data_IF_616346090884
#
_entry.id   IF_616346090884
#
_cell.length_a   1.000
_cell.length_b   1.000
_cell.length_c   1.000
_cell.angle_alpha   90.00
_cell.angle_beta   90.00
_cell.angle_gamma   90.00
#
_symmetry.space_group_name_H-M   'P 1'
#
loop_
_entity.id
_entity.type
_entity.pdbx_description
1 polymer ?
#
# COMPACT_ATOMS: atom_id res chain seq x y z
N UNK A 1 47.41 9.02 -26.15
CA UNK A 1 46.58 7.98 -25.10
C UNK A 1 45.54 8.71 -24.86
N UNK A 2 44.63 7.83 -25.30
CA UNK A 2 42.89 8.48 -24.79
C UNK A 2 43.13 7.31 -23.61
N UNK A 3 42.61 7.92 -22.50
CA UNK A 3 41.88 7.41 -21.33
C UNK A 3 40.92 7.03 -21.42
N UNK A 4 40.09 5.81 -21.41
CA UNK A 4 38.86 5.08 -21.40
C UNK A 4 38.41 4.92 -19.68
N UNK A 5 37.79 5.74 -18.87
CA UNK A 5 37.32 5.58 -17.76
C UNK A 5 36.27 4.20 -18.01
N UNK A 6 36.30 3.24 -17.64
CA UNK A 6 35.49 2.34 -17.48
C UNK A 6 34.81 2.37 -16.25
N UNK A 7 33.32 2.74 -16.20
CA UNK A 7 32.23 3.01 -15.84
C UNK A 7 32.25 1.51 -14.90
N UNK A 8 32.79 1.15 -13.92
CA UNK A 8 32.13 -0.14 -12.82
C UNK A 8 31.05 0.13 -12.44
N UNK A 9 29.69 -0.63 -13.72
CA UNK A 9 28.39 -0.71 -13.10
C UNK A 9 28.57 -1.59 -11.63
N UNK A 10 28.31 -1.20 -10.45
CA UNK A 10 28.38 -2.19 -9.36
C UNK A 10 26.81 -2.39 -9.36
N UNK A 11 26.47 -3.87 -10.40
CA UNK A 11 25.64 -4.43 -10.70
C UNK A 11 26.02 -5.44 -9.20
N UNK A 12 25.75 -5.03 -8.22
CA UNK A 12 26.12 -6.01 -6.23
C UNK A 12 24.74 -6.87 -6.68
N UNK A 13 25.48 -8.46 -6.97
CA UNK A 13 24.60 -9.41 -6.79
C UNK A 13 24.14 -9.57 -4.94
N UNK A 14 23.28 -9.64 -4.75
CA UNK A 14 22.72 -9.77 -3.40
C UNK A 14 23.55 -11.21 -3.01
N UNK A 15 23.99 -10.88 -1.89
CA UNK A 15 24.28 -12.14 -1.88
C UNK A 15 23.29 -13.23 -0.82
N UNK A 16 23.48 -14.45 -1.05
CA UNK A 16 22.16 -15.43 -0.15
C UNK A 16 21.88 -14.98 1.38
N UNK A 17 21.14 -14.35 1.71
CA UNK A 17 21.03 -14.19 3.35
C UNK A 17 20.88 -12.53 3.31
N UNK A 18 19.42 -12.14 3.45
CA UNK A 18 19.10 -10.74 3.86
C UNK A 18 19.31 -11.25 5.02
N UNK A 19 20.15 -10.31 6.58
CA UNK A 19 19.75 -10.62 7.96
C UNK A 19 18.10 -10.19 8.04
N UNK A 20 17.62 -10.84 8.92
CA UNK A 20 16.39 -10.99 9.97
C UNK A 20 16.47 -10.08 10.89
N UNK A 21 15.74 -9.58 11.37
CA UNK A 21 15.45 -9.52 12.99
C UNK A 21 15.38 -10.64 13.63
N UNK A 22 16.06 -10.67 14.54
CA UNK A 22 16.12 -11.77 16.07
C UNK A 22 14.55 -11.93 16.54
N UNK A 23 14.45 -12.90 17.25
CA UNK A 23 13.78 -12.44 18.24
C UNK A 23 13.72 -12.05 19.66
N UNK A 24 15.32 -11.84 19.77
CA UNK A 24 15.88 -11.18 20.95
C UNK A 24 16.06 -9.88 20.39
N UNK A 25 16.04 -9.35 18.92
CA UNK A 25 15.94 -7.86 18.62
C UNK A 25 14.92 -7.42 18.93
N UNK A 26 13.50 -8.05 18.29
CA UNK A 26 12.49 -7.46 18.18
C UNK A 26 11.42 -7.51 19.65
N UNK A 27 12.30 -8.13 20.26
CA UNK A 27 11.59 -8.21 22.41
C UNK A 27 12.28 -6.94 22.45
N UNK A 28 13.67 -6.52 22.24
CA UNK A 28 14.24 -5.78 22.36
C UNK A 28 14.12 -4.13 22.22
N UNK A 29 13.56 -4.35 20.85
CA UNK A 29 13.02 -3.08 20.05
C UNK A 29 11.71 -3.13 20.85
N UNK A 30 10.67 -3.55 21.22
CA UNK A 30 9.28 -3.34 21.80
C UNK A 30 9.41 -2.76 23.71
N UNK A 31 10.79 -3.46 23.71
CA UNK A 31 10.97 -2.88 25.26
C UNK A 31 11.29 -1.61 25.09
N UNK A 32 12.00 -0.70 24.26
CA UNK A 32 12.67 0.54 24.36
C UNK A 32 11.60 1.28 24.24
N UNK A 33 10.06 0.88 23.15
CA UNK A 33 9.64 1.82 22.47
C UNK A 33 8.70 1.98 23.29
N UNK A 34 8.27 1.04 24.60
CA UNK A 34 7.17 1.11 25.51
C UNK A 34 7.69 1.60 26.98
N UNK A 35 9.09 1.84 26.98
CA UNK A 35 9.66 2.72 28.20
C UNK A 35 10.16 3.83 27.91
N UNK A 36 10.62 4.08 26.02
CA UNK A 36 10.79 5.78 25.94
C UNK A 36 9.63 6.88 26.77
N UNK A 37 8.42 6.61 26.82
CA UNK A 37 7.29 7.28 27.38
C UNK A 37 6.77 6.83 28.34
N UNK A 38 7.08 7.11 29.68
CA UNK A 38 6.33 6.27 30.57
C UNK A 38 5.07 6.95 30.81
N UNK A 39 4.19 6.02 30.02
CA UNK A 39 2.82 5.71 30.02
C UNK A 39 2.61 4.44 30.12
N UNK A 40 1.10 4.29 31.49
CA UNK A 40 1.12 3.00 31.71
C UNK A 40 -0.01 1.82 30.52
N UNK A 41 -0.52 2.96 29.50
CA UNK A 41 -1.09 2.39 28.47
C UNK A 41 -0.69 1.86 26.98
N UNK A 42 0.21 2.41 27.54
CA UNK A 42 1.82 2.12 25.72
C UNK A 42 1.86 0.56 25.63
N UNK A 43 1.53 0.61 23.88
CA UNK A 43 2.03 -0.89 23.86
C UNK A 43 2.29 -0.72 22.29
N UNK A 44 3.72 -1.75 22.35
CA UNK A 44 4.91 -2.04 21.00
C UNK A 44 4.17 -2.98 20.50
N UNK A 45 4.41 -3.11 18.73
CA UNK A 45 4.51 -4.21 18.23
C UNK A 45 5.48 -4.04 17.12
N UNK A 46 6.34 -4.90 16.94
CA UNK A 46 7.71 -5.24 16.10
C UNK A 46 6.62 -6.59 14.97
N UNK A 47 7.17 -5.66 14.09
CA UNK A 47 6.88 -6.88 12.77
C UNK A 47 7.65 -7.11 11.46
N UNK A 48 7.53 -8.69 10.69
CA UNK A 48 8.63 -8.38 9.86
C UNK A 48 8.44 -8.23 8.26
N UNK A 49 9.08 -7.93 7.42
CA UNK A 49 8.85 -7.37 6.16
C UNK A 49 7.77 -7.60 5.19
N UNK A 50 6.52 -9.01 6.07
CA UNK A 50 5.84 -9.46 5.58
C UNK A 50 4.66 -8.95 6.51
N UNK A 51 4.93 -8.81 7.64
CA UNK A 51 3.64 -8.19 8.40
C UNK A 51 2.99 -9.59 9.95
N UNK A 52 4.51 -9.61 9.64
CA UNK A 52 4.35 -11.27 10.81
C UNK A 52 4.66 -10.66 12.18
N UNK A 53 3.92 -10.34 13.16
CA UNK A 53 4.55 -10.72 14.55
C UNK A 53 5.43 -11.08 15.05
N UNK A 54 6.69 -10.49 15.88
CA UNK A 54 8.03 -10.68 16.15
C UNK A 54 8.12 -10.76 17.07
N UNK A 55 7.34 -9.52 17.60
CA UNK A 55 7.13 -9.34 19.39
C UNK A 55 5.89 -8.10 19.52
N UNK A 56 5.17 -8.04 20.51
CA UNK A 56 4.01 -7.66 20.91
C UNK A 56 4.44 -7.28 22.78
N UNK A 57 4.44 -6.17 23.08
CA UNK A 57 4.67 -6.06 24.35
C UNK A 57 3.48 -4.76 24.69
N UNK A 58 2.62 -5.20 26.18
CA UNK A 58 1.45 -4.43 26.47
C UNK A 58 2.05 -3.80 27.98
N UNK A 59 1.74 -2.72 28.00
CA UNK A 59 2.29 -2.33 29.18
C UNK A 59 0.60 -2.17 30.29
N UNK A 60 0.67 -1.97 31.58
CA UNK A 60 -0.54 -2.64 32.43
C UNK A 60 -2.27 -2.21 31.91
N UNK A 61 -2.50 -0.92 31.66
CA UNK A 61 -3.69 0.21 31.52
C UNK A 61 -3.63 0.09 29.39
N UNK A 62 -2.68 -0.30 29.14
CA UNK A 62 -2.94 -0.26 27.32
C UNK A 62 -4.59 -2.13 27.54
N UNK A 63 -5.63 -0.93 26.11
CA UNK A 63 -6.41 -1.68 25.77
C UNK A 63 -6.27 -2.75 24.93
N UNK A 64 -6.72 -3.85 24.57
CA UNK A 64 -6.58 -4.42 22.93
C UNK A 64 -6.51 -3.18 21.64
N UNK A 65 -7.30 -2.77 21.65
CA UNK A 65 -6.92 -1.61 20.31
C UNK A 65 -5.77 -0.38 20.03
N UNK A 66 -5.37 -0.69 21.51
CA UNK A 66 -3.78 0.26 21.53
C UNK A 66 -3.19 -0.71 20.84
N UNK A 67 -3.27 -2.33 21.72
CA UNK A 67 -2.14 -3.11 20.61
C UNK A 67 -2.28 -3.23 19.36
N UNK A 68 -3.57 -3.67 19.13
CA UNK A 68 -4.36 -3.29 17.60
C UNK A 68 -3.77 -1.99 16.48
N UNK A 69 -3.90 -0.88 17.33
CA UNK A 69 -3.05 0.26 16.97
C UNK A 69 -1.56 0.14 16.51
N UNK A 70 -1.01 -0.70 17.23
CA UNK A 70 0.48 -0.23 17.47
C UNK A 70 0.86 -2.13 15.84
N UNK A 71 0.38 -3.13 16.33
CA UNK A 71 0.22 -3.63 15.06
C UNK A 71 -0.17 -3.08 13.47
N UNK A 72 -0.71 -2.70 13.57
CA UNK A 72 -1.37 -1.95 12.30
C UNK A 72 -0.36 -0.47 11.90
N UNK A 73 0.45 0.37 12.89
CA UNK A 73 1.10 1.32 12.78
C UNK A 73 2.43 0.50 12.39
N UNK A 74 2.88 -0.69 12.88
CA UNK A 74 3.86 -1.86 12.73
C UNK A 74 3.94 -1.75 10.99
N UNK A 75 2.71 -2.26 10.43
CA UNK A 75 2.32 -3.18 8.85
C UNK A 75 2.63 -1.57 8.66
N UNK A 76 2.10 -0.62 8.56
CA UNK A 76 2.10 0.84 7.78
C UNK A 76 3.64 1.04 7.37
N UNK A 77 4.45 0.73 8.83
CA UNK A 77 6.03 0.95 8.57
C UNK A 77 6.36 -0.04 7.23
N UNK A 78 6.48 -1.11 8.38
CA UNK A 78 6.64 -2.26 7.21
C UNK A 78 6.10 -2.55 5.60
N UNK A 79 4.87 -2.32 5.57
CA UNK A 79 4.38 -2.34 4.20
C UNK A 79 4.77 -1.97 3.38
N UNK A 80 4.61 -0.01 3.92
CA UNK A 80 5.39 0.93 2.74
C UNK A 80 6.51 1.33 2.13
N UNK A 81 7.19 1.24 3.40
CA UNK A 81 8.98 1.27 2.82
C UNK A 81 9.65 0.32 2.33
N UNK A 82 10.25 0.73 1.92
CA UNK A 82 11.34 -0.46 1.10
C UNK A 82 13.28 0.08 1.32
N UNK A 83 14.19 -0.76 0.38
CA UNK A 83 15.28 -0.58 0.81
C UNK A 83 16.30 0.82 0.07
N UNK A 84 15.15 1.31 -0.49
CA UNK A 84 16.10 2.48 -1.13
C UNK A 84 15.61 3.72 -0.87
N UNK A 85 14.69 4.45 -0.31
CA UNK A 85 14.31 5.49 0.63
C UNK A 85 12.81 4.88 1.71
N UNK A 86 12.89 5.44 2.98
CA UNK A 86 12.22 5.10 3.79
C UNK A 86 10.58 6.01 4.33
N UNK A 87 9.64 5.24 4.14
CA UNK A 87 8.24 5.88 4.34
C UNK A 87 7.59 5.09 5.69
N UNK A 88 7.19 6.10 6.58
CA UNK A 88 6.73 5.84 7.49
C UNK A 88 5.33 6.31 7.55
N UNK A 89 4.38 5.39 8.47
CA UNK A 89 3.01 6.14 9.19
C UNK A 89 2.74 7.50 8.58
N UNK A 90 3.64 8.26 8.99
CA UNK A 90 3.39 9.90 9.17
C UNK A 90 3.49 10.40 7.04
N UNK A 91 4.37 9.73 6.74
CA UNK A 91 4.26 9.60 5.44
C UNK A 91 3.61 9.50 4.49
N UNK A 92 2.50 8.11 4.81
CA UNK A 92 1.61 8.11 4.49
C UNK A 92 0.56 8.93 5.07
N UNK A 93 0.65 9.57 6.46
CA UNK A 93 -0.26 10.48 6.83
C UNK A 93 -1.10 11.89 5.80
N UNK A 94 0.44 12.42 5.01
CA UNK A 94 0.30 13.09 4.44
C UNK A 94 -0.07 12.95 2.80
N UNK A 95 0.29 11.24 2.69
CA UNK A 95 -0.06 10.48 1.21
C UNK A 95 -1.70 10.27 1.13
N UNK A 96 -2.90 10.55 2.88
CA UNK A 96 -4.14 9.95 2.21
C UNK A 96 -5.08 11.39 2.25
N UNK A 97 -4.61 12.46 2.96
CA UNK A 97 -5.12 13.32 3.04
C UNK A 97 -6.51 14.05 1.96
N UNK A 98 -7.77 14.48 2.37
CA UNK A 98 -8.63 14.67 1.50
C UNK A 98 -8.01 16.08 0.70
N UNK A 99 -6.93 16.62 1.01
CA UNK A 99 -6.27 17.70 -0.08
C UNK A 99 -4.61 17.50 0.08
N UNK A 100 -3.94 17.93 -0.65
CA UNK A 100 -2.35 17.74 -0.94
C UNK A 100 -2.10 19.24 -1.33
N UNK A 101 -1.45 19.67 -1.12
CA UNK A 101 -0.85 19.59 0.52
C UNK A 101 -1.61 20.24 1.41
N UNK A 102 -1.69 19.51 2.38
CA UNK A 102 -2.78 20.04 3.49
C UNK A 102 -2.79 21.01 3.90
N UNK A 103 -3.83 21.75 4.01
CA UNK A 103 -4.18 22.97 4.87
C UNK A 103 -4.18 24.26 3.57
N UNK A 104 -3.71 23.72 2.50
CA UNK A 104 -3.90 24.71 1.27
C UNK A 104 -5.24 24.69 0.71
N UNK A 105 -5.81 25.93 0.38
CA UNK A 105 -7.13 25.82 -0.36
C UNK A 105 -7.38 25.10 -1.96
N UNK A 106 -8.23 25.01 -1.93
CA UNK A 106 -8.29 24.50 -3.31
C UNK A 106 -7.66 23.76 -3.82
N UNK A 107 -6.63 22.73 -3.38
CA UNK A 107 -5.67 21.73 -3.88
C UNK A 107 -7.06 20.41 -3.87
N UNK A 108 -6.72 19.64 -4.76
CA UNK A 108 -6.77 17.86 -4.96
C UNK A 108 -6.47 16.77 -3.66
N UNK A 109 -7.30 16.17 -3.93
CA UNK A 109 -6.78 15.07 -2.30
C UNK A 109 -5.59 14.25 -2.72
N UNK A 110 -4.43 14.12 -1.55
CA UNK A 110 -3.45 12.96 -2.00
C UNK A 110 -3.45 11.73 -2.65
N UNK A 111 -2.60 11.48 -3.14
CA UNK A 111 -2.63 10.60 -3.84
C UNK A 111 -2.95 9.12 -4.20
N UNK A 112 -3.10 8.87 -2.33
CA UNK A 112 -3.34 7.70 -1.72
C UNK A 112 -4.74 7.92 -0.75
N UNK A 113 -5.78 9.05 -1.15
CA UNK A 113 -6.71 9.18 -0.68
C UNK A 113 -7.65 7.90 -0.52
N UNK A 114 -7.89 7.07 0.78
CA UNK A 114 -8.67 5.68 1.03
C UNK A 114 -7.96 4.61 1.12
N UNK A 115 -6.65 5.16 1.49
CA UNK A 115 -5.32 3.79 1.79
C UNK A 115 -5.80 3.15 2.92
N UNK A 116 -6.56 2.91 4.18
CA UNK A 116 -6.95 3.23 5.01
C UNK A 116 -7.83 1.84 5.08
N UNK A 117 -8.77 2.11 3.61
CA UNK A 117 -9.44 0.86 3.71
C UNK A 117 -8.75 -0.17 3.23
N UNK A 118 -7.73 -0.43 2.90
CA UNK A 118 -6.41 -1.80 2.23
C UNK A 118 -5.75 -2.22 3.38
N UNK A 119 -5.69 -3.70 3.30
CA UNK A 119 -4.69 -4.26 4.19
C UNK A 119 -5.49 -4.53 5.24
N UNK A 120 -6.95 -4.79 5.40
CA UNK A 120 -8.07 -5.42 6.62
C UNK A 120 -8.04 -6.71 6.70
N UNK A 121 -7.06 -7.77 6.10
CA UNK A 121 -6.81 -9.02 6.08
C UNK A 121 -8.06 -9.58 5.78
N UNK A 122 -8.74 -9.40 4.24
CA UNK A 122 -9.03 -10.05 3.68
C UNK A 122 -8.72 -11.03 2.79
N UNK A 123 -9.09 -12.42 2.56
CA UNK A 123 -8.64 -13.23 2.17
C UNK A 123 -8.24 -13.06 0.20
N UNK A 124 -7.80 -13.49 -0.29
CA UNK A 124 -7.48 -13.51 -1.74
C UNK A 124 -8.56 -15.00 -2.00
N UNK A 125 -8.69 -15.79 -1.51
CA UNK A 125 -9.37 -16.94 -2.10
C UNK A 125 -8.46 -17.51 -2.98
N UNK A 126 -7.07 -17.60 -3.01
CA UNK A 126 -6.74 -18.22 -3.96
C UNK A 126 -5.53 -18.82 -3.09
N UNK A 127 -4.73 -20.17 -3.41
CA UNK A 127 -3.41 -20.39 -3.59
C UNK A 127 -2.43 -19.92 -3.94
N UNK A 128 -1.22 -19.45 -2.88
CA UNK A 128 0.46 -19.24 -2.90
C UNK A 128 0.62 -20.61 -3.89
N UNK A 129 1.69 -20.08 -4.63
CA UNK A 129 3.40 -21.20 -4.29
C UNK A 129 3.48 -21.29 -3.39
N UNK A 130 4.57 -22.76 -3.28
CA UNK A 130 5.07 -22.73 -1.99
C UNK A 130 6.16 -22.42 -1.43
N UNK A 131 5.95 -21.37 -0.34
CA UNK A 131 7.41 -20.70 0.16
C UNK A 131 6.49 -18.87 -0.36
N UNK A 132 5.32 -18.96 -1.00
CA UNK A 132 5.57 -17.44 -1.71
C UNK A 132 3.96 -16.88 -0.63
N UNK A 133 4.09 -17.19 0.43
CA UNK A 133 2.90 -17.23 1.24
C UNK A 133 3.02 -15.64 1.67
N UNK A 134 1.84 -14.45 1.52
CA UNK A 134 1.72 -13.73 2.61
C UNK A 134 0.36 -13.64 3.89
N UNK A 135 1.15 -13.26 4.87
CA UNK A 135 -0.02 -13.69 5.71
C UNK A 135 -0.54 -12.39 5.66
N UNK A 136 -2.23 -13.08 5.97
CA UNK A 136 -2.84 -11.83 5.74
C UNK A 136 -3.74 -10.89 7.44
N UNK A 137 -3.35 -9.74 6.87
CA UNK A 137 -3.49 -8.73 7.84
C UNK A 137 -4.28 -8.77 8.65
N UNK A 138 -4.55 -9.48 9.42
CA UNK A 138 -5.73 -9.41 10.27
C UNK A 138 -5.74 -8.94 11.68
N UNK A 139 -6.86 -8.68 12.58
CA UNK A 139 -6.14 -8.07 13.56
C UNK A 139 -5.35 -8.58 14.55
N UNK A 140 -4.77 -8.03 15.99
CA UNK A 140 -4.37 -8.69 16.55
C UNK A 140 -4.30 -10.23 17.23
N UNK A 141 -6.04 -10.54 17.20
CA UNK A 141 -6.47 -11.37 17.75
C UNK A 141 -6.45 -12.81 16.99
N UNK A 142 -6.27 -12.49 15.63
CA UNK A 142 -6.37 -13.02 14.12
C UNK A 142 -7.82 -13.54 14.07
N UNK A 143 -8.87 -12.97 14.63
CA UNK A 143 -10.45 -13.48 14.51
C UNK A 143 -11.05 -12.54 13.27
N UNK A 144 -10.83 -11.50 12.96
CA UNK A 144 -11.65 -10.61 11.88
C UNK A 144 -10.42 -9.75 11.40
N UNK A 145 -11.15 -8.68 10.97
CA UNK A 145 -10.50 -7.63 9.85
C UNK A 145 -9.20 -6.56 10.60
N UNK A 146 -8.61 -6.19 10.48
CA UNK A 146 -7.47 -5.54 11.15
C UNK A 146 -8.39 -3.77 10.62
N UNK A 147 -7.50 -2.74 11.48
CA UNK A 147 -7.78 -1.27 11.02
C UNK A 147 -7.30 -0.78 9.47
N UNK A 148 -6.44 -1.78 9.20
CA UNK A 148 -5.56 -1.64 7.64
C UNK A 148 -4.34 -0.97 7.81
N UNK A 149 -4.69 0.08 7.21
CA UNK A 149 -3.16 1.04 7.03
C UNK A 149 -3.39 2.07 7.85
N UNK A 150 -3.06 2.26 8.96
CA UNK A 150 -2.70 3.38 10.13
C UNK A 150 -2.08 4.34 9.59
N UNK A 151 -3.11 5.70 9.25
CA UNK A 151 -2.44 6.76 8.64
C UNK A 151 -2.38 7.75 9.35
N UNK A 152 -1.43 7.81 11.05
CA UNK A 152 -0.84 8.99 11.60
C UNK A 152 0.42 8.62 12.06
N UNK A 153 1.17 9.39 12.83
CA UNK A 153 3.01 8.95 13.46
C UNK A 153 2.77 7.92 14.49
N UNK A 154 3.24 6.98 14.28
CA UNK A 154 3.76 6.10 15.65
C UNK A 154 4.11 5.17 14.75
N UNK A 155 4.19 4.45 13.67
CA UNK A 155 4.96 3.38 12.94
C UNK A 155 5.55 3.64 11.47
N UNK A 156 7.14 2.89 11.97
CA UNK A 156 8.40 3.35 11.51
C UNK A 156 8.56 2.22 10.90
N UNK A 157 9.70 1.98 9.51
CA UNK A 157 10.22 0.77 9.18
C UNK A 157 11.58 0.54 9.57
N UNK A 158 11.73 -0.52 9.66
CA UNK A 158 13.42 -1.05 10.59
C UNK A 158 14.06 -1.54 9.44
N UNK A 159 15.59 -1.41 9.29
CA UNK A 159 16.56 -1.65 9.03
C UNK A 159 17.63 -2.58 9.39
N UNK A 160 18.24 -3.30 8.84
CA UNK A 160 19.65 -3.54 8.93
C UNK A 160 20.58 -4.07 8.32
N UNK A 161 21.76 -4.16 8.25
CA UNK A 161 22.40 -3.86 6.78
C UNK A 161 21.93 -3.38 5.62
N UNK A 162 21.10 -1.79 5.73
CA UNK A 162 21.15 -0.91 4.95
C UNK A 162 18.97 -1.91 3.95
N UNK A 163 19.06 -2.94 4.28
CA UNK A 163 18.21 -3.47 3.87
C UNK A 163 16.84 -3.42 4.50
N UNK A 164 15.63 -3.54 4.48
CA UNK A 164 14.55 -3.62 4.83
C UNK A 164 14.05 -4.89 5.70
N UNK A 165 13.81 -4.63 7.32
CA UNK A 165 13.80 -6.31 7.37
C UNK A 165 11.88 -6.28 8.41
N UNK A 166 11.89 -5.03 8.49
CA UNK A 166 10.27 -5.10 9.20
C UNK A 166 10.08 -3.63 9.59
N UNK A 167 9.38 -3.64 10.83
CA UNK A 167 8.36 -2.21 10.72
C UNK A 167 8.47 -2.38 12.74
N UNK A 168 8.12 -1.62 13.22
CA UNK A 168 7.57 -1.39 14.49
C UNK A 168 6.59 -0.37 15.13
N UNK A 169 5.63 -0.61 15.43
CA UNK A 169 4.28 0.38 15.79
C UNK A 169 4.29 0.72 17.46
N UNK A 170 3.73 1.66 17.44
CA UNK A 170 3.69 2.26 18.93
C UNK A 170 2.08 2.73 19.17
N UNK A 171 1.47 1.91 19.89
CA UNK A 171 -0.30 2.80 20.62
C UNK A 171 -0.47 3.06 21.54
N UNK A 172 -1.50 3.35 21.87
CA UNK A 172 -1.94 4.22 23.16
C UNK A 172 -1.54 5.34 24.00
N UNK A 173 -0.80 5.80 22.62
CA UNK A 173 -0.65 7.30 23.47
C UNK A 173 -0.89 8.38 22.11
N UNK A 174 -0.47 10.08 22.64
CA UNK A 174 -0.43 10.75 21.67
C UNK A 174 0.75 10.54 20.26
N UNK A 175 -0.40 10.88 19.20
CA UNK A 175 0.77 10.60 18.17
C UNK A 175 2.05 10.61 18.04
N UNK A 176 2.64 11.75 18.61
CA UNK A 176 4.07 12.26 18.81
C UNK A 176 4.73 11.69 19.76
N UNK A 177 4.10 11.38 21.19
CA UNK A 177 4.77 10.46 21.84
C UNK A 177 4.93 9.00 21.20
N UNK A 178 4.10 8.35 20.91
CA UNK A 178 4.15 7.11 19.62
C UNK A 178 5.41 7.19 18.73
N UNK A 179 5.35 8.06 18.17
CA UNK A 179 6.39 8.71 16.90
C UNK A 179 7.72 8.78 17.80
N UNK A 180 8.03 9.20 18.84
CA UNK A 180 9.40 9.34 19.71
C UNK A 180 9.73 7.79 20.06
N UNK A 181 8.56 7.40 20.27
CA UNK A 181 9.08 5.95 20.90
C UNK A 181 9.48 5.14 20.01
N UNK A 182 8.92 4.92 18.73
CA UNK A 182 9.02 4.07 17.78
C UNK A 182 10.60 4.59 17.13
N UNK A 183 11.03 6.08 16.71
CA UNK A 183 12.25 6.43 16.48
C UNK A 183 13.30 5.95 17.77
N UNK A 184 13.16 6.76 18.68
CA UNK A 184 13.79 6.31 20.06
C UNK A 184 14.40 5.02 19.85
N UNK A 185 13.36 3.72 20.13
CA UNK A 185 13.64 2.17 19.49
C UNK A 185 14.58 1.59 18.42
N UNK A 186 13.86 2.56 17.34
CA UNK A 186 14.88 1.77 16.45
C UNK A 186 16.16 2.45 16.34
N UNK A 187 16.60 3.87 16.64
CA UNK A 187 17.78 4.74 16.28
C UNK A 187 18.65 4.08 17.48
N UNK A 188 18.11 3.69 18.92
CA UNK A 188 19.01 3.45 19.78
C UNK A 188 18.91 1.55 20.00
N UNK A 189 18.55 1.12 18.98
CA UNK A 189 19.11 -0.27 18.63
C UNK A 189 19.45 -0.80 17.33
N UNK A 190 19.80 0.32 16.93
CA UNK A 190 21.04 0.25 15.28
C UNK A 190 20.28 -0.24 13.91
N UNK A 191 18.96 0.01 14.32
CA UNK A 191 17.61 -0.51 12.98
C UNK A 191 16.71 0.75 12.18
N UNK A 192 17.58 2.06 12.86
CA UNK A 192 16.87 3.38 12.24
C UNK A 192 17.42 3.20 10.69
N UNK A 193 16.79 3.95 9.56
CA UNK A 193 17.32 4.34 8.30
C UNK A 193 18.38 4.40 8.18
N UNK A 194 19.65 4.25 6.92
CA UNK A 194 20.65 5.18 7.02
C UNK A 194 20.82 5.99 6.62
N UNK A 195 20.86 7.40 7.02
CA UNK A 195 21.01 8.70 6.87
C UNK A 195 22.78 9.68 6.65
N UNK A 196 22.68 10.24 5.67
CA UNK A 196 21.72 10.85 4.85
C UNK A 196 21.22 10.21 3.60
N UNK A 197 19.83 10.00 3.49
CA UNK A 197 19.27 9.46 1.87
C UNK A 197 20.40 10.51 0.60
N UNK A 198 20.52 9.48 -0.37
CA UNK A 198 20.76 9.92 -1.46
C UNK A 198 20.08 10.98 -2.20
N UNK A 199 20.62 11.83 -3.32
CA UNK A 199 20.17 13.14 -3.63
C UNK A 199 18.79 12.79 -4.17
N UNK A 200 17.83 13.84 -3.69
CA UNK A 200 17.43 14.98 -3.30
C UNK A 200 17.65 14.98 -1.55
N UNK A 201 18.01 13.90 -0.97
CA UNK A 201 17.89 13.77 0.50
C UNK A 201 16.58 13.50 1.03
N UNK A 202 15.67 13.54 0.01
CA UNK A 202 13.79 13.17 0.53
C UNK A 202 13.36 12.58 -0.69
N UNK A 203 12.03 12.04 -0.30
CA UNK A 203 11.06 11.79 -1.51
C UNK A 203 10.72 13.12 -1.37
N UNK A 204 9.82 13.28 -3.07
CA UNK A 204 9.16 14.59 -3.28
C UNK A 204 7.96 14.14 -4.02
N UNK A 205 6.54 14.32 -3.69
CA UNK A 205 5.70 13.99 -4.68
C UNK A 205 5.00 15.20 -5.19
N UNK A 206 4.68 15.68 -6.50
CA UNK A 206 4.13 17.21 -6.98
C UNK A 206 5.02 18.15 -6.10
N UNK A 207 5.91 18.24 -5.91
CA UNK A 207 7.15 19.06 -5.70
C UNK A 207 7.14 19.54 -4.17
N UNK A 208 6.33 18.71 -3.46
CA UNK A 208 6.28 18.59 -1.92
C UNK A 208 6.88 17.74 -1.27
N UNK A 209 8.14 17.73 -0.51
CA UNK A 209 8.94 17.19 0.51
C UNK A 209 7.77 16.37 1.58
N UNK A 210 8.20 14.78 1.28
CA UNK A 210 7.28 14.18 2.17
C UNK A 210 7.99 14.12 3.38
N UNK A 211 7.20 14.38 4.60
CA UNK A 211 7.55 14.60 5.89
C UNK A 211 8.44 12.61 6.50
N UNK A 212 9.06 12.25 6.75
CA UNK A 212 9.80 11.17 7.43
C UNK A 212 9.47 11.00 9.03
N UNK A 213 10.19 11.22 9.60
CA UNK A 213 9.50 11.73 11.47
C UNK A 213 10.12 12.90 11.67
N UNK A 214 9.14 13.51 12.34
CA UNK A 214 9.40 15.18 13.24
C UNK A 214 9.82 15.19 15.01
N UNK A 215 8.77 14.32 15.35
CA UNK A 215 9.42 13.99 16.58
C UNK A 215 10.50 12.96 17.04
N UNK A 216 11.32 13.86 16.79
CA UNK A 216 13.13 12.68 17.50
C UNK A 216 13.54 13.23 18.53
N UNK A 217 12.89 14.12 19.33
CA UNK A 217 13.70 14.51 20.43
C UNK A 217 12.15 13.85 21.98
N UNK A 218 12.71 13.78 23.15
CA UNK A 218 11.90 13.70 24.18
C UNK A 218 10.73 14.91 24.27
N UNK A 219 9.31 14.55 23.99
CA UNK A 219 8.13 15.00 24.32
C UNK A 219 8.02 15.99 24.88
N UNK A 220 7.89 17.47 25.39
CA UNK A 220 7.64 18.27 26.57
C UNK A 220 6.69 17.83 28.03
N UNK A 221 7.35 17.54 28.68
CA UNK A 221 6.17 17.27 29.98
C UNK A 221 6.09 15.40 29.80
N UNK A 222 7.26 14.37 29.30
CA UNK A 222 7.38 13.31 29.08
C UNK A 222 8.77 12.96 29.48
N UNK A 223 8.61 11.61 30.03
CA UNK A 223 10.14 11.71 30.84
C UNK A 223 9.77 9.62 30.26
N UNK A 224 11.45 8.96 29.55
CA UNK A 224 11.09 7.49 30.21
C UNK A 224 10.72 6.38 31.31
N UNK A 225 10.00 5.23 30.89
CA UNK A 225 9.77 5.15 32.21
C UNK A 225 10.78 4.33 33.05
N UNK A 226 10.43 4.88 34.63
CA UNK A 226 11.80 3.92 35.31
C UNK A 226 11.62 2.35 35.51
N UNK A 227 10.32 1.73 35.45
CA UNK A 227 10.01 0.32 34.97
C UNK A 227 8.90 0.14 34.07
N UNK A 228 8.84 -1.03 33.82
CA UNK A 228 7.85 -1.73 32.74
C UNK A 228 6.75 -1.98 33.48
N UNK A 229 5.69 -2.23 33.91
CA UNK A 229 4.53 -2.66 34.28
C UNK A 229 3.61 -4.03 33.69
N UNK A 230 4.14 -3.95 32.27
CA UNK A 230 3.24 -4.98 31.63
C UNK A 230 3.84 -6.70 31.10
N UNK A 231 3.73 -7.12 29.97
CA UNK A 231 4.39 -8.19 29.62
C UNK A 231 4.00 -8.07 27.96
N UNK A 232 4.65 -9.30 27.41
CA UNK A 232 4.96 -10.08 26.15
C UNK A 232 3.46 -10.54 25.90
N UNK A 233 2.83 -10.38 24.52
CA UNK A 233 1.77 -11.28 23.93
C UNK A 233 1.84 -11.87 23.17
N UNK A 234 1.75 -12.99 23.26
CA UNK A 234 2.00 -14.12 22.49
C UNK A 234 3.54 -14.60 22.74
N UNK A 235 4.35 -15.49 21.55
CA UNK A 235 5.35 -15.66 21.86
C UNK A 235 6.24 -14.72 20.69
N UNK A 236 7.66 -14.67 21.04
CA UNK A 236 8.45 -14.01 20.04
C UNK A 236 8.91 -15.03 19.33
N UNK A 237 9.93 -14.58 17.94
CA UNK A 237 10.21 -15.17 17.25
C UNK A 237 10.97 -14.66 15.65
N UNK A 238 11.57 -15.09 15.18
CA UNK A 238 12.74 -14.84 13.96
C UNK A 238 11.90 -14.39 12.72
N UNK A 239 11.74 -12.97 12.07
CA UNK A 239 11.73 -12.30 11.41
C UNK A 239 12.16 -13.80 10.02
N UNK A 240 11.12 -13.02 9.08
CA UNK A 240 11.36 -13.70 7.54
C UNK A 240 11.47 -12.77 6.07
N UNK A 241 12.09 -12.70 5.09
CA UNK A 241 11.94 -12.19 4.16
C UNK A 241 10.50 -12.70 3.66
N UNK A 242 10.29 -11.45 2.96
CA UNK A 242 9.25 -11.22 1.95
C UNK A 242 9.18 -12.24 1.24
N UNK A 243 8.08 -12.45 0.22
CA UNK A 243 8.56 -13.23 -0.93
C UNK A 243 8.32 -12.47 -1.99
N UNK A 244 9.29 -12.82 -3.45
CA UNK A 244 9.03 -11.61 -4.32
C UNK A 244 8.76 -13.13 -5.54
N UNK A 245 8.77 -12.40 -6.57
CA UNK A 245 8.73 -12.83 -8.04
C UNK A 245 7.10 -13.57 -7.71
N UNK A 246 6.66 -14.34 -8.87
CA UNK A 246 5.51 -15.31 -9.08
C UNK A 246 4.96 -15.72 -6.95
N UNK A 247 3.67 -15.39 -6.88
CA UNK A 247 2.96 -15.46 -5.70
C UNK A 247 2.42 -16.09 -5.63
N UNK A 248 1.44 -15.92 -6.96
CA UNK A 248 0.45 -17.21 -7.13
C UNK A 248 1.26 -17.50 -8.94
N UNK A 249 1.42 -18.35 -9.38
CA UNK A 249 1.68 -18.61 -10.89
C UNK A 249 0.71 -18.71 -11.63
N UNK A 250 0.90 -17.88 -13.50
CA UNK A 250 -0.60 -18.08 -14.00
C UNK A 250 -0.58 -19.09 -14.33
N UNK A 251 -2.50 -18.97 -14.00
CA UNK A 251 -3.30 -20.20 -14.27
C UNK A 251 -4.71 -19.63 -15.41
N UNK A 252 -4.62 -20.59 -15.93
CA UNK A 252 -5.98 -19.97 -17.13
C UNK A 252 -7.66 -19.90 -16.45
N UNK A 253 -8.74 -19.72 -17.27
CA UNK A 253 -9.81 -19.60 -16.93
C UNK A 253 -10.42 -20.20 -18.45
N UNK A 254 -11.73 -20.33 -18.01
CA UNK A 254 -12.71 -19.91 -19.49
C UNK A 254 -12.02 -19.23 -19.88
N UNK A 255 -12.18 -17.89 -20.62
CA UNK A 255 -11.80 -16.49 -21.13
C UNK A 255 -10.46 -15.89 -21.25
N UNK A 256 -9.55 -16.45 -20.21
CA UNK A 256 -8.31 -16.07 -20.31
C UNK A 256 -7.23 -17.64 -20.15
N UNK A 257 -6.07 -17.45 -21.39
CA UNK A 257 -5.54 -18.69 -20.74
C UNK A 257 -3.99 -18.48 -19.88
N UNK A 258 -3.46 -19.47 -19.61
CA UNK A 258 -2.41 -18.98 -18.55
C UNK A 258 -1.34 -18.48 -19.41
N UNK A 259 -0.72 -18.49 -20.62
CA UNK A 259 0.46 -17.89 -21.20
C UNK A 259 -0.29 -16.51 -21.38
N UNK A 260 -1.76 -16.01 -21.51
CA UNK A 260 -2.00 -14.80 -22.00
C UNK A 260 -2.02 -14.15 -20.43
N UNK A 261 -2.15 -14.28 -19.13
CA UNK A 261 -2.20 -13.65 -18.11
C UNK A 261 -0.37 -13.56 -17.67
N UNK A 262 0.37 -14.44 -17.85
CA UNK A 262 2.01 -14.69 -18.06
C UNK A 262 2.14 -12.96 -18.72
N UNK A 263 1.82 -13.28 -20.00
CA UNK A 263 2.21 -12.05 -21.09
C UNK A 263 1.81 -10.24 -20.84
N UNK A 264 0.22 -10.75 -20.20
CA UNK A 264 -0.14 -9.51 -19.70
C UNK A 264 0.59 -8.52 -18.18
N UNK A 265 0.87 -9.68 -17.55
CA UNK A 265 1.88 -9.44 -16.49
C UNK A 265 3.53 -8.92 -16.84
N UNK A 266 3.63 -9.77 -17.65
CA UNK A 266 5.58 -9.23 -18.31
C UNK A 266 5.35 -8.39 -18.99
N UNK A 267 4.43 -7.87 -19.56
CA UNK A 267 4.40 -6.51 -20.14
C UNK A 267 4.36 -5.10 -19.53
N UNK A 268 3.75 -5.57 -18.58
CA UNK A 268 3.59 -4.35 -17.46
C UNK A 268 4.78 -4.47 -16.55
N UNK A 269 5.17 -5.87 -15.94
CA UNK A 269 6.93 -5.61 -15.73
C UNK A 269 8.02 -4.88 -16.60
N UNK A 270 7.70 -5.20 -17.69
CA UNK A 270 8.63 -4.78 -18.38
C UNK A 270 8.77 -3.02 -18.86
N UNK A 271 7.47 -2.41 -18.25
CA UNK A 271 6.86 -0.97 -18.16
C UNK A 271 7.16 -0.46 -16.96
N UNK A 272 7.21 -1.07 -16.06
CA UNK A 272 7.91 -0.97 -14.81
C UNK A 272 9.49 -0.71 -14.25
N UNK A 273 10.34 -1.81 -15.28
CA UNK A 273 11.37 -1.35 -15.22
C UNK A 273 12.02 -0.45 -15.87
N UNK A 274 11.17 0.25 -17.00
CA UNK A 274 11.60 1.69 -17.72
C UNK A 274 11.06 2.50 -16.95
N UNK A 275 10.21 2.75 -16.16
CA UNK A 275 9.31 3.81 -15.68
C UNK A 275 10.14 3.90 -13.90
N UNK A 276 10.51 5.52 -14.14
CA UNK A 276 10.75 6.14 -12.72
C UNK A 276 10.17 6.22 -11.50
N UNK A 277 10.51 5.03 -10.67
CA UNK A 277 9.63 5.32 -9.10
C UNK A 277 9.87 6.69 -8.46
N UNK A 278 8.39 6.97 -8.15
CA UNK A 278 8.53 8.22 -7.30
C UNK A 278 9.36 8.92 -6.18
N UNK A 279 8.84 7.06 -5.34
CA UNK A 279 9.32 7.11 -3.98
C UNK A 279 10.85 6.66 -4.13
N UNK A 280 11.19 6.46 -4.92
CA UNK A 280 12.66 5.82 -4.86
C UNK A 280 13.89 7.02 -5.13
N UNK A 281 14.76 6.32 -4.27
CA UNK A 281 15.86 7.32 -4.57
C UNK A 281 17.56 5.98 -5.19
N UNK A 282 18.68 6.54 -5.42
CA UNK A 282 19.03 8.12 -5.93
C UNK A 282 17.30 7.92 -7.22
N UNK A 283 17.22 9.81 -7.38
CA UNK A 283 16.43 9.94 -8.82
C UNK A 283 16.85 9.57 -9.47
N UNK A 284 16.04 9.03 -10.95
CA UNK A 284 16.09 8.30 -12.07
C UNK A 284 16.25 6.58 -11.68
N UNK A 285 16.00 6.14 -10.38
CA UNK A 285 15.53 4.33 -10.24
C UNK A 285 14.51 4.17 -10.63
N UNK A 286 14.34 3.13 -10.98
CA UNK A 286 12.75 2.34 -11.67
C UNK A 286 11.97 1.84 -10.60
N UNK A 287 10.88 1.84 -11.29
CA UNK A 287 9.63 1.28 -10.55
C UNK A 287 10.01 -0.03 -10.08
N UNK A 288 9.33 -0.48 -9.05
CA UNK A 288 8.83 -2.08 -8.48
C UNK A 288 7.24 -1.74 -8.44
N UNK A 289 6.74 -2.89 -8.68
CA UNK A 289 5.00 -2.91 -8.24
C UNK A 289 5.04 -4.41 -8.15
N UNK A 290 3.45 -4.36 -7.46
CA UNK A 290 2.80 -5.68 -7.76
C UNK A 290 1.72 -5.63 -8.67
N UNK A 291 1.56 -6.48 -8.96
CA UNK A 291 0.63 -6.99 -10.51
C UNK A 291 -0.24 -8.11 -10.52
N UNK A 292 -1.15 -8.39 -10.33
CA UNK A 292 -2.36 -8.95 -10.35
C UNK A 292 -3.42 -9.06 -11.75
N UNK A 293 -3.67 -10.44 -11.89
CA UNK A 293 -4.99 -10.69 -13.22
C UNK A 293 -5.84 -11.14 -12.25
N UNK A 294 -7.17 -11.20 -12.58
CA UNK A 294 -8.45 -11.53 -12.25
C UNK A 294 -9.40 -12.23 -13.15
N UNK A 295 -10.28 -13.22 -13.19
CA UNK A 295 -11.18 -13.73 -14.38
C UNK A 295 -11.97 -12.61 -13.96
N UNK A 296 -13.19 -13.22 -14.24
CA UNK A 296 -15.19 -11.88 -14.42
C UNK A 296 -15.64 -12.45 -13.03
N UNK A 297 -15.29 -13.74 -12.71
CA UNK A 297 -15.70 -14.50 -11.11
C UNK A 297 -14.88 -13.70 -10.23
N UNK A 298 -13.59 -12.94 -9.93
CA UNK A 298 -12.85 -12.37 -9.08
C UNK A 298 -11.75 -13.45 -8.66
N UNK A 299 -11.82 -14.59 -9.13
CA UNK A 299 -10.49 -15.78 -8.92
C UNK A 299 -9.26 -14.82 -9.42
N UNK A 300 -8.29 -15.05 -8.71
CA UNK A 300 -6.81 -14.84 -9.16
C UNK A 300 -6.12 -15.62 -10.22
N UNK A 301 -5.77 -15.10 -11.44
CA UNK A 301 -5.23 -16.02 -12.10
C UNK A 301 -3.65 -15.63 -11.88
N UNK A 302 -2.92 -15.05 -11.28
CA UNK A 302 -1.39 -14.69 -11.41
C UNK A 302 -1.35 -13.13 -10.64
N UNK A 303 -0.48 -13.17 -9.60
CA UNK A 303 0.21 -11.82 -8.39
C UNK A 303 1.59 -12.18 -8.60
N UNK A 304 2.16 -11.33 -9.77
CA UNK A 304 3.51 -11.01 -9.16
C UNK A 304 4.06 -10.15 -8.55
N UNK A 305 4.46 -10.08 -7.62
CA UNK A 305 5.57 -9.22 -6.30
C UNK A 305 7.24 -8.93 -7.58
N UNK A 306 7.56 -7.50 -7.99
CA UNK A 306 9.09 -7.51 -8.12
C UNK A 306 9.66 -6.96 -6.93
N UNK A 307 11.00 -7.16 -7.07
CA UNK A 307 11.98 -7.46 -6.28
C UNK A 307 11.58 -5.85 -5.36
N UNK A 308 11.71 -5.80 -4.35
CA UNK A 308 12.00 -4.62 -3.56
C UNK A 308 10.68 -3.72 -3.23
N UNK A 309 9.35 -4.51 -4.14
CA UNK A 309 8.22 -3.56 -4.50
C UNK A 309 7.53 -3.55 -2.93
N UNK A 310 6.79 -2.61 -2.58
CA UNK A 310 5.76 -2.49 -1.58
C UNK A 310 4.50 -3.49 -1.01
N UNK A 311 4.70 -3.86 0.29
CA UNK A 311 4.04 -5.64 0.47
C UNK A 311 2.78 -4.93 0.53
N UNK A 312 2.20 -4.32 0.64
CA UNK A 312 1.07 -3.57 0.82
C UNK A 312 -0.10 -3.51 -0.46
N UNK A 313 1.31 -3.32 -1.38
CA UNK A 313 0.46 -3.34 -3.03
C UNK A 313 -0.21 -4.67 -3.30
N UNK A 314 0.36 -5.81 -2.77
CA UNK A 314 -0.03 -7.33 -3.23
C UNK A 314 -1.61 -7.26 -2.67
N UNK A 315 -2.06 -6.90 -1.85
CA UNK A 315 -3.51 -6.89 -1.48
C UNK A 315 -4.49 -5.57 -2.59
N UNK A 316 -3.70 -4.46 -2.97
CA UNK A 316 -4.12 -3.56 -3.18
C UNK A 316 -4.19 -3.41 -5.05
N UNK A 317 -3.51 -4.81 -5.48
CA UNK A 317 -3.26 -4.86 -6.64
C UNK A 317 -4.51 -6.21 -7.05
N UNK A 318 -4.63 -6.72 -5.86
CA UNK A 318 -5.45 -8.19 -6.17
C UNK A 318 -7.09 -7.36 -6.03
N UNK A 319 -7.13 -6.25 -5.06
CA UNK A 319 -8.45 -5.57 -5.18
C UNK A 319 -8.77 -4.56 -6.30
N UNK A 320 -7.34 -4.34 -6.59
CA UNK A 320 -8.01 -3.23 -7.71
C UNK A 320 -8.36 -4.17 -9.19
N UNK A 321 -7.77 -5.43 -9.50
CA UNK A 321 -8.08 -6.07 -10.19
C UNK A 321 -9.68 -6.59 -10.28
N UNK A 322 -9.90 -7.10 -9.31
CA UNK A 322 -11.76 -7.74 -8.57
C UNK A 322 -12.58 -6.59 -8.86
N UNK A 323 -12.01 -5.21 -8.40
CA UNK A 323 -12.70 -4.15 -8.59
C UNK A 323 -13.20 -3.82 -9.86
N UNK A 324 -12.51 -3.53 -10.86
CA UNK A 324 -12.25 -3.43 -12.20
C UNK A 324 -13.58 -4.41 -12.84
N UNK A 325 -13.40 -5.24 -12.27
CA UNK A 325 -14.44 -7.06 -13.16
C UNK A 325 -15.70 -6.25 -12.60
N UNK A 326 -16.02 -6.32 -11.18
CA UNK A 326 -17.24 -5.84 -10.50
C UNK A 326 -18.10 -4.49 -11.10
N UNK A 327 -17.05 -3.18 -10.83
CA UNK A 327 -17.78 -2.04 -11.09
C UNK A 327 -18.19 -1.98 -13.19
N UNK A 328 -17.53 -2.63 -13.51
CA UNK A 328 -17.37 -2.31 -15.30
C UNK A 328 -18.22 -3.43 -15.63
N UNK A 329 -18.72 -4.59 -15.11
CA UNK A 329 -19.72 -5.47 -15.16
C UNK A 329 -21.02 -4.79 -15.42
N UNK A 330 -22.04 -5.80 -16.23
CA UNK A 330 -23.81 -5.99 -15.94
C UNK A 330 -24.41 -6.29 -14.72
N UNK A 331 -23.41 -6.54 -13.90
CA UNK A 331 -23.67 -7.00 -12.50
C UNK A 331 -23.60 -6.50 -11.60
N UNK A 332 -23.27 -4.73 -11.71
CA UNK A 332 -22.72 -3.79 -10.90
C UNK A 332 -24.01 -3.41 -10.65
N UNK A 333 -24.75 -3.02 -9.46
CA UNK A 333 -25.59 -2.13 -8.51
C UNK A 333 -25.72 -0.87 -9.35
N UNK A 334 -26.67 -0.09 -9.52
CA UNK A 334 -26.80 1.21 -10.13
C UNK A 334 -26.32 2.15 -9.06
N UNK A 335 -26.77 1.76 -7.45
CA UNK A 335 -25.76 2.76 -6.74
C UNK A 335 -24.74 2.91 -6.09
N UNK A 336 -23.50 1.91 -6.84
CA UNK A 336 -22.50 1.77 -6.59
C UNK A 336 -22.09 3.00 -7.02
N UNK A 337 -22.50 3.52 -8.43
CA UNK A 337 -21.49 4.43 -9.44
C UNK A 337 -22.80 5.46 -10.13
N UNK A 338 -23.46 5.96 -9.21
CA UNK A 338 -24.86 6.63 -9.63
C UNK A 338 -24.39 7.99 -10.55
N UNK A 339 -24.99 8.18 -12.15
CA UNK A 339 -24.60 8.59 -13.03
C UNK A 339 -23.51 8.01 -13.91
N UNK A 340 -23.51 7.27 -13.70
CA UNK A 340 -22.77 6.41 -15.01
C UNK A 340 -23.71 4.89 -15.49
N UNK A 341 -23.57 4.97 -16.37
CA UNK A 341 -24.58 3.64 -17.12
C UNK A 341 -23.87 1.99 -16.71
N UNK A 342 -24.36 1.34 -16.41
CA UNK A 342 -24.14 -0.48 -16.33
C UNK A 342 -23.21 -1.00 -17.33
N UNK A 343 -22.27 -1.21 -17.08
CA UNK A 343 -21.77 -1.87 -18.10
C UNK A 343 -20.60 -0.90 -18.85
N UNK A 344 -20.18 0.23 -18.45
CA UNK A 344 -19.35 1.42 -18.49
C UNK A 344 -17.67 0.48 -17.91
N UNK A 345 -16.91 0.63 -18.54
CA UNK A 345 -15.50 0.32 -18.46
C UNK A 345 -15.09 1.90 -17.64
N UNK A 346 -14.52 1.11 -16.42
CA UNK A 346 -14.08 2.23 -14.87
C UNK A 346 -12.61 1.67 -14.51
N UNK A 347 -11.91 2.22 -14.25
CA UNK A 347 -10.97 1.99 -13.31
C UNK A 347 -10.81 2.51 -11.96
N UNK A 348 -10.05 2.20 -11.31
CA UNK A 348 -10.02 2.42 -9.39
C UNK A 348 -9.66 3.69 -9.72
N UNK A 349 -9.15 4.66 -10.87
CA UNK A 349 -8.89 6.13 -10.89
C UNK A 349 -10.74 6.26 -10.88
N UNK A 350 -11.57 5.92 -12.06
CA UNK A 350 -12.68 6.47 -12.48
C UNK A 350 -13.76 6.76 -10.41
N UNK A 351 -13.68 5.62 -9.95
CA UNK A 351 -14.28 5.09 -8.70
C UNK A 351 -13.67 6.18 -7.80
N UNK A 352 -12.24 6.48 -7.15
CA UNK A 352 -11.32 6.97 -6.59
C UNK A 352 -11.96 8.71 -6.87
N UNK A 353 -12.29 9.15 -8.34
CA UNK A 353 -12.78 10.52 -8.52
C UNK A 353 -13.97 11.00 -8.44
N UNK A 354 -15.09 10.02 -8.42
CA UNK A 354 -16.41 10.02 -7.70
C UNK A 354 -16.05 10.05 -6.65
N UNK A 355 -15.53 9.36 -5.66
CA UNK A 355 -15.44 8.94 -4.27
C UNK A 355 -15.35 10.47 -3.38
N UNK A 356 -14.53 11.45 -3.39
CA UNK A 356 -13.75 12.31 -3.32
C UNK A 356 -14.91 13.24 -2.56
N UNK A 357 -14.48 13.72 -1.14
CA UNK A 357 -15.30 14.51 -0.45
C UNK A 357 -15.70 15.80 -0.87
N UNK A 358 -15.00 16.03 -2.43
CA UNK A 358 -15.33 17.11 -2.93
C UNK A 358 -15.60 16.58 -4.52
N UNK A 359 -16.75 17.63 -5.25
CA UNK A 359 -16.42 17.13 -6.64
C UNK A 359 -16.57 18.53 -7.58
N UNK A 360 -16.03 18.80 -8.42
CA UNK A 360 -14.48 17.94 -8.86
C UNK A 360 -13.41 18.24 -7.61
N UNK A 361 -12.96 17.22 -7.49
CA UNK A 361 -11.46 17.14 -6.30
C UNK A 361 -11.33 18.27 -6.84
N UNK A 362 -10.67 19.08 -5.49
CA UNK A 362 -9.71 20.44 -5.34
C UNK A 362 -10.67 21.92 -5.63
N UNK A 363 -12.07 21.52 -5.46
CA UNK A 363 -13.16 22.68 -5.72
C UNK A 363 -13.29 22.82 -3.75
N UNK A 364 -12.78 23.52 -3.26
CA UNK A 364 -13.17 23.71 -1.55
C UNK A 364 -15.08 23.73 -1.79
N UNK A 365 -16.30 23.74 -0.83
CA UNK A 365 -17.22 23.64 -0.52
C UNK A 365 -18.37 23.68 -1.79
N UNK A 366 -17.79 22.64 -2.77
CA UNK A 366 -18.33 22.02 -3.37
C UNK A 366 -19.33 20.83 -2.91
N UNK A 367 -20.40 20.70 -4.00
CA UNK A 367 -20.99 19.25 -3.04
C UNK A 367 -20.36 17.70 -3.10
N UNK A 368 -20.00 16.49 -2.32
CA UNK A 368 -19.50 15.51 -2.58
C UNK A 368 -19.54 14.84 -3.63
N UNK A 369 -18.34 13.84 -4.32
CA UNK A 369 -18.74 12.99 -5.11
C UNK A 369 -19.91 12.18 -5.24
N UNK A 370 -20.30 12.01 -6.44
CA UNK A 370 -21.45 10.94 -6.89
C UNK A 370 -21.66 9.35 -6.36
N UNK A 371 -20.03 8.79 -6.38
CA UNK A 371 -19.82 8.01 -4.93
C UNK A 371 -19.43 8.01 -3.71
N UNK A 372 -19.81 9.38 -3.15
CA UNK A 372 -19.33 9.35 -1.64
C UNK A 372 -19.85 8.26 -0.91
N UNK A 373 -21.41 7.59 -1.31
CA UNK A 373 -21.81 6.72 -0.38
C UNK A 373 -21.17 5.39 -0.37
N UNK A 374 -20.27 5.12 -1.84
CA UNK A 374 -19.53 3.87 -1.99
C UNK A 374 -18.10 3.95 -1.12
N UNK A 375 -17.70 4.87 -1.17
CA UNK A 375 -16.48 4.74 0.25
C UNK A 375 -16.59 4.81 1.67
N UNK A 376 -18.20 5.58 1.59
CA UNK A 376 -18.47 5.57 3.29
C UNK A 376 -19.04 3.80 3.65
N UNK A 377 -19.88 3.08 2.38
CA UNK A 377 -19.72 1.81 2.74
C UNK A 377 -18.64 0.69 2.85
N UNK A 378 -17.88 1.30 2.30
CA UNK A 378 -16.26 0.27 2.30
C UNK A 378 -15.67 0.99 3.81
N UNK A 379 -16.08 1.91 3.93
CA UNK A 379 -15.51 1.98 5.12
C UNK A 379 -15.37 1.15 6.39
N UNK A 380 -17.42 1.11 6.29
CA UNK A 380 -17.51 0.34 7.57
C UNK A 380 -18.02 -0.76 7.47
N UNK A 381 -17.87 -1.59 5.80
CA UNK A 381 -18.12 -2.73 5.46
C UNK A 381 -16.72 -3.85 5.28
N UNK A 382 -15.52 -3.62 5.65
CA UNK A 382 -14.53 -4.45 5.26
C UNK A 382 -14.74 -5.35 4.82
N UNK A 383 -13.70 -6.20 4.18
CA UNK A 383 -13.68 -7.38 2.62
C UNK A 383 -14.95 -7.12 1.80
N UNK A 384 -15.83 -6.52 1.66
CA UNK A 384 -17.30 -6.11 0.08
C UNK A 384 -16.40 -5.44 -0.50
N UNK A 385 -17.24 -5.46 -1.95
CA UNK A 385 -17.02 -4.82 -2.66
C UNK A 385 -18.42 -3.86 -3.54
N UNK A 386 -18.59 -2.97 -2.99
CA UNK A 386 -20.09 -2.04 -2.78
C UNK A 386 -21.26 -2.71 -2.50
N UNK A 387 -21.92 -2.71 -3.23
CA UNK A 387 -23.40 -3.61 -3.23
C UNK A 387 -23.27 -5.11 -3.58
N UNK A 388 -22.12 -5.15 -4.52
CA UNK A 388 -21.97 -6.57 -4.55
C UNK A 388 -22.32 -7.86 -3.95
N UNK A 389 -23.31 -8.72 -4.36
CA UNK A 389 -23.37 -9.99 -3.48
C UNK A 389 -22.17 -10.34 -2.56
N UNK A 390 -22.58 -10.39 -1.44
CA UNK A 390 -21.33 -11.39 -0.94
C UNK A 390 -21.04 -12.54 -1.28
N UNK A 391 -19.55 -12.90 -1.71
CA UNK A 391 -18.57 -13.93 -2.16
C UNK A 391 -17.25 -14.00 -1.76
N UNK A 392 -16.71 -15.29 -2.06
CA UNK A 392 -15.80 -15.22 -1.29
C UNK A 392 -13.92 -14.38 -2.17
N UNK A 393 -14.42 -13.29 -3.33
CA UNK A 393 -13.30 -12.83 -4.30
C UNK A 393 -13.78 -11.57 -3.81
N UNK A 394 -13.61 -11.00 -2.70
CA UNK A 394 -14.30 -9.86 -2.16
C UNK A 394 -13.32 -9.56 -1.06
N UNK A 395 -12.35 -7.90 -1.46
CA UNK A 395 -11.17 -7.93 -0.33
C UNK A 395 -11.32 -6.03 -0.09
N UNK A 396 -12.24 -5.69 -0.12
CA UNK A 396 -12.18 -4.32 -0.24
C UNK A 396 -12.32 -3.08 -1.70
N UNK A 397 -12.41 -2.05 -1.49
CA UNK A 397 -12.43 -1.29 -3.04
C UNK A 397 -11.28 -0.49 -2.56
N UNK A 398 -10.54 -0.26 -3.64
CA UNK A 398 -9.07 1.25 -3.81
C UNK A 398 -9.69 2.05 -4.83
N UNK A 399 -9.51 3.03 -3.93
CA UNK A 399 -9.92 4.53 -4.18
C UNK A 399 -8.82 5.26 -4.79
N UNK A 400 -7.88 4.70 -5.37
CA UNK A 400 -6.82 5.61 -6.24
C UNK A 400 -6.23 4.34 -7.19
N UNK A 401 -5.95 5.41 -8.54
CA UNK A 401 -5.21 4.79 -9.97
C UNK A 401 -4.39 3.65 -10.25
N UNK A 402 -4.15 2.35 -10.99
CA UNK A 402 -3.67 1.62 -11.32
C UNK A 402 -4.22 0.02 -11.71
N UNK A 403 -5.20 0.52 -12.46
CA UNK A 403 -6.17 -0.88 -12.82
C UNK A 403 -6.52 -0.81 -14.34
N UNK A 404 -7.25 -2.05 -14.55
CA UNK A 404 -7.71 -1.64 -15.81
C UNK A 404 -8.98 -2.91 -16.21
N UNK A 405 -9.79 -2.87 -16.57
CA UNK A 405 -10.60 -3.87 -16.79
C UNK A 405 -10.42 -4.68 -18.39
N UNK A 406 -10.63 -5.83 -18.53
CA UNK A 406 -9.45 -6.27 -19.47
C UNK A 406 -11.01 -7.05 -20.34
N UNK A 407 -10.49 -6.42 -21.80
CA UNK A 407 -12.20 -6.79 -22.98
C UNK A 407 -11.27 -7.77 -24.07
N UNK A 408 -12.21 -8.74 -24.55
CA UNK A 408 -11.99 -9.51 -25.68
C UNK A 408 -13.23 -9.25 -26.23
N UNK A 409 -12.87 -8.75 -27.73
CA UNK A 409 -14.14 -9.21 -29.06
C UNK A 409 -15.09 -8.27 -28.50
N UNK A 410 -15.12 -7.15 -27.45
CA UNK A 410 -16.44 -6.58 -26.77
C UNK A 410 -17.04 -7.23 -25.69
N UNK A 411 -16.80 -8.13 -25.22
CA UNK A 411 -16.71 -8.70 -24.09
C UNK A 411 -16.12 -8.77 -22.72
N UNK A 412 -16.22 -8.49 -21.39
CA UNK A 412 -15.18 -8.51 -19.93
C UNK A 412 -15.05 -9.81 -20.40
N UNK A 413 -13.39 -10.17 -20.09
CA UNK A 413 -12.40 -11.20 -19.98
C UNK A 413 -11.47 -11.53 -18.78
N UNK A 414 -11.49 -10.15 -17.63
CA UNK A 414 -10.87 -10.06 -16.45
C UNK A 414 -10.32 -8.66 -15.92
N UNK A 415 -9.74 -8.88 -15.08
CA UNK A 415 -9.33 -7.21 -14.32
C UNK A 415 -7.59 -7.52 -14.56
N UNK A 416 -7.09 -6.60 -14.40
CA UNK A 416 -5.64 -6.36 -13.83
C UNK A 416 -5.46 -5.33 -12.88
N UNK A 417 -4.74 -5.24 -12.12
CA UNK A 417 -4.51 -4.32 -11.25
C UNK A 417 -2.98 -4.20 -10.51
N UNK A 418 -2.16 -3.27 -11.00
CA UNK A 418 -1.11 -2.70 -10.76
C UNK A 418 -1.03 -1.79 -9.53
N UNK A 419 -0.01 -1.71 -8.40
CA UNK A 419 0.14 -1.22 -7.30
C UNK A 419 1.67 -1.05 -7.07
N UNK A 420 2.57 0.05 -6.45
CA UNK A 420 3.77 0.49 -6.01
C UNK A 420 4.18 1.70 -5.72
N UNK A 421 4.86 2.62 -6.53
CA UNK A 421 6.10 3.25 -6.20
C UNK A 421 5.34 4.45 -6.66
N UNK A 422 3.93 4.53 -7.49
CA UNK A 422 3.24 6.22 -7.81
C UNK A 422 2.59 5.71 -8.67
N UNK A 423 1.08 6.82 -8.58
CA UNK A 423 -0.52 6.82 -8.83
C UNK A 423 -0.59 6.38 -10.06
N UNK A 424 -0.07 7.86 -10.87
CA UNK A 424 0.28 7.85 -12.43
C UNK A 424 1.29 6.67 -12.96
N UNK A 425 2.22 6.45 -12.12
CA UNK A 425 3.28 4.90 -12.55
C UNK A 425 2.30 3.72 -12.96
N UNK A 426 1.45 3.50 -11.81
CA UNK A 426 0.52 2.52 -11.82
C UNK A 426 -0.19 2.13 -13.06
N UNK A 427 -0.98 3.51 -13.20
CA UNK A 427 -1.43 3.75 -14.60
C UNK A 427 -1.14 3.15 -15.90
N UNK A 428 0.13 3.85 -15.57
CA UNK A 428 1.10 3.86 -16.93
C UNK A 428 1.52 2.74 -17.33
N UNK A 429 1.97 1.97 -16.06
CA UNK A 429 2.14 0.48 -16.30
C UNK A 429 1.18 -0.55 -16.26
N UNK A 430 -0.12 -0.39 -15.92
CA UNK A 430 -0.99 -1.00 -16.25
C UNK A 430 -1.73 -0.75 -17.53
N UNK A 431 -1.58 0.18 -18.48
CA UNK A 431 -1.73 0.33 -19.71
C UNK A 431 -1.18 -0.73 -21.04
N UNK A 432 0.61 -0.62 -20.64
CA UNK A 432 1.03 -1.72 -21.12
C UNK A 432 0.87 -3.28 -20.92
N UNK A 433 0.47 -3.38 -19.98
CA UNK A 433 -0.30 -4.83 -19.49
C UNK A 433 -1.50 -5.20 -20.07
N UNK A 434 -2.47 -3.91 -19.97
CA UNK A 434 -3.58 -4.06 -20.68
C UNK A 434 -3.68 -4.18 -22.45
N UNK A 435 -2.48 -3.68 -23.39
CA UNK A 435 -2.67 -3.36 -24.71
C UNK A 435 -3.13 -5.06 -25.43
N UNK A 436 -3.75 -4.37 -25.80
CA UNK A 436 -4.93 -5.60 -27.01
C UNK A 436 -6.23 -6.09 -26.33
N UNK A 437 -6.24 -5.68 -25.15
CA UNK A 437 -7.35 -5.85 -24.24
C UNK A 437 -8.33 -4.46 -23.47
N UNK A 438 -7.91 -3.75 -24.59
CA UNK A 438 -8.96 -2.16 -24.31
C UNK A 438 -10.56 -2.31 -24.24
N UNK A 439 -11.14 -1.63 -23.13
CA UNK A 439 -12.67 -1.56 -23.63
C UNK A 439 -12.64 -1.04 -25.20
N UNK A 440 -13.96 -1.43 -25.90
CA UNK A 440 -14.32 -0.90 -27.05
C UNK A 440 -15.05 0.61 -26.62
N UNK A 441 -14.44 1.27 -27.87
CA UNK A 441 -15.50 2.48 -28.05
C UNK A 441 -16.78 2.49 -27.64
N UNK A 442 -16.37 3.70 -26.85
CA UNK A 442 -18.10 4.19 -26.63
C UNK A 442 -18.19 3.46 -24.84
N UNK A 443 -17.35 2.85 -24.57
CA UNK A 443 -17.36 2.23 -23.06
C UNK A 443 -16.77 2.48 -21.89
N UNK A 444 -15.93 3.82 -22.71
CA UNK A 444 -15.11 3.70 -21.11
C UNK A 444 -15.50 5.19 -20.27
N UNK A 445 -15.02 5.18 -19.26
CA UNK A 445 -15.59 6.46 -18.55
C UNK A 445 -15.64 7.35 -18.40
N UNK A 446 -14.22 7.91 -19.29
CA UNK A 446 -14.18 9.24 -20.24
C UNK A 446 -14.80 9.97 -21.24
N UNK A 447 -15.85 9.49 -21.67
CA UNK A 447 -17.07 9.74 -22.65
C UNK A 447 -18.06 9.89 -21.89
N UNK A 448 -18.33 10.28 -20.50
CA UNK A 448 -19.10 10.08 -19.66
C UNK A 448 -19.10 11.49 -18.89
N UNK A 449 -19.85 12.41 -18.31
CA UNK A 449 -20.09 13.05 -17.60
C UNK A 449 -20.63 13.00 -16.65
N UNK A 450 -20.76 13.26 -15.08
CA UNK A 450 -21.42 13.91 -14.00
C UNK A 450 -21.21 14.99 -13.48
N UNK A 451 -22.41 16.03 -13.38
CA UNK A 451 -22.54 17.61 -13.01
C UNK A 451 -21.45 18.45 -13.89
N UNK A 452 -21.55 18.28 -15.16
CA UNK A 452 -20.49 18.51 -16.23
C UNK A 452 -19.10 18.84 -15.92
N UNK A 453 -18.75 17.22 -15.54
CA UNK A 453 -16.86 16.93 -14.95
C UNK A 453 -17.03 15.79 -15.61
N UNK A 454 -16.02 15.52 -16.67
CA UNK A 454 -15.44 14.40 -17.19
C UNK A 454 -15.12 13.27 -16.19
N UNK A 455 -15.92 11.93 -16.15
CA UNK A 455 -14.84 11.09 -15.21
C UNK A 455 -13.46 10.43 -15.89
N UNK A 456 -12.59 10.55 -15.05
CA UNK A 456 -11.31 10.24 -15.28
C UNK A 456 -11.09 8.57 -15.66
N UNK A 457 -10.05 8.25 -16.74
CA UNK A 457 -10.03 6.74 -16.69
C UNK A 457 -8.24 6.52 -16.51
N UNK A 458 -7.61 7.37 -17.32
CA UNK A 458 -6.36 6.69 -17.08
C UNK A 458 -5.53 8.31 -17.33
N UNK A 459 -4.38 8.63 -16.09
CA UNK A 459 -3.42 9.88 -16.05
C UNK A 459 -2.39 9.15 -16.33
N UNK A 460 -0.82 9.89 -17.04
CA UNK A 460 0.18 9.10 -17.07
C UNK A 460 1.02 10.09 -16.53
N UNK A 461 2.34 9.92 -16.01
CA UNK A 461 2.85 10.91 -15.63
C UNK A 461 3.76 11.38 -17.01
N UNK A 462 4.23 12.80 -17.04
CA UNK A 462 4.52 13.82 -18.14
C UNK A 462 5.60 13.13 -18.94
N UNK A 463 6.71 12.76 -17.75
CA UNK A 463 7.85 12.00 -18.28
C UNK A 463 7.86 11.11 -17.84
N UNK A 464 7.62 10.13 -17.94
CA UNK A 464 7.34 8.46 -16.94
C UNK A 464 8.76 7.29 -16.58
N UNK A 465 9.75 7.86 -17.68
CA UNK A 465 11.08 6.62 -17.58
C UNK A 465 12.19 7.72 -17.27
N UNK A 466 12.48 9.27 -17.16
CA UNK A 466 12.98 10.21 -16.86
C UNK A 466 13.29 10.16 -15.17
#
# INVERSE_FOLDING_TARGET
>A
MKRRWMLLLICGARLAGQSQLTAQEAEALALRAVGAVDNPAAAAVVVDRAGRVLAAYRRAQAADLDLETALALARTGAFFSHDQAPLSSRTIQTLSQPNFPAGVPNQPAAALFGIEHTNRGCGFNAEFDAGKELPPARNFAGDGPSLGVVTRPGGLPLYKGGSMVGGIGVGGMAPEHAEFAAVSAAAGAGFFVPLPLPFPGAVFIDGIRLPFVEQTSQPAGTRPAAALDGGFVGGSRDGQAAPEGWLISPRGSGLLGAEQVRAIIERAVARAERTRGVIRLPLGSRSRMVLAVSDVEGNVLGLFRMPDATVFSADVAVAKARNVVYFSSTARQVQDLPGLPVGVAVTNRSIGFGAQPFFPSGIQNSEPGPFRALFEFDRDHPCTQGWQPANPNQNGIVFFPGSAPLYRNGALVGGLGVSGDGVEQDDYVTAAGAEGFEPPPGMRADEYFIRGVRIPYWKFPRNPER
#
